data_IF_577937388936
#
_entry.id   IF_577937388936
#
_cell.length_a   1.000
_cell.length_b   1.000
_cell.length_c   1.000
_cell.angle_alpha   90.00
_cell.angle_beta   90.00
_cell.angle_gamma   90.00
#
_symmetry.space_group_name_H-M   'P 1'
#
loop_
_entity.id
_entity.type
_entity.pdbx_description
1 polymer ?
#
# COMPACT_ATOMS: atom_id res chain seq x y z
N UNK A 1 -9.81 -8.26 -1.23
CA UNK A 1 -9.35 -8.10 0.09
C UNK A 1 -10.39 -6.76 0.41
N UNK A 2 -10.02 -5.59 0.88
CA UNK A 2 -10.91 -4.60 1.28
C UNK A 2 -10.12 -3.04 0.79
N UNK A 3 -11.40 -2.45 0.41
CA UNK A 3 -10.54 -0.78 -0.46
C UNK A 3 -10.44 -0.26 1.14
N UNK A 4 -8.98 0.43 2.00
CA UNK A 4 -9.42 1.34 2.79
C UNK A 4 -9.44 2.62 2.25
N UNK A 5 -9.17 3.53 3.44
CA UNK A 5 -9.99 5.32 3.27
C UNK A 5 -8.10 5.32 3.26
N UNK A 6 -7.53 6.42 2.44
CA UNK A 6 -6.50 7.19 2.00
C UNK A 6 -6.57 8.00 3.22
N UNK A 7 -5.50 8.24 3.93
CA UNK A 7 -5.44 9.48 4.52
C UNK A 7 -4.61 10.48 3.43
N UNK A 8 -5.35 11.85 4.48
CA UNK A 8 -4.72 13.05 3.66
C UNK A 8 -4.14 13.59 3.81
N UNK A 9 -3.35 15.03 2.77
CA UNK A 9 -2.34 15.86 3.79
C UNK A 9 -2.21 16.48 5.09
N UNK A 10 -1.97 16.20 6.44
CA UNK A 10 -1.61 17.17 7.29
C UNK A 10 -2.27 16.02 8.50
N UNK A 11 -2.76 14.89 8.19
CA UNK A 11 -2.39 13.34 9.00
C UNK A 11 -1.54 12.98 9.77
N UNK A 12 -1.19 13.36 10.66
CA UNK A 12 0.46 12.92 11.77
C UNK A 12 0.72 11.75 11.29
N UNK A 13 -0.23 10.54 11.04
CA UNK A 13 0.12 8.98 10.68
C UNK A 13 0.89 9.35 9.50
N UNK A 14 1.01 10.33 8.83
CA UNK A 14 1.93 10.17 7.43
C UNK A 14 3.15 10.84 7.56
N UNK A 15 3.67 10.79 8.92
CA UNK A 15 5.09 11.86 9.31
C UNK A 15 5.53 11.08 10.25
N UNK A 16 5.15 9.91 10.70
CA UNK A 16 5.73 8.91 12.04
C UNK A 16 6.58 7.68 11.15
N UNK A 17 7.34 7.58 11.86
CA UNK A 17 8.36 6.54 11.69
C UNK A 17 7.76 5.43 10.84
N UNK A 18 7.45 4.81 9.54
CA UNK A 18 7.59 3.20 10.06
C UNK A 18 8.27 2.51 10.27
N UNK A 19 7.85 1.21 11.19
CA UNK A 19 8.28 -0.03 11.80
C UNK A 19 8.73 -0.99 10.76
N UNK A 20 9.65 -1.51 10.88
CA UNK A 20 10.26 -2.62 9.68
C UNK A 20 9.69 -3.96 10.12
N UNK A 21 9.05 -4.63 8.85
CA UNK A 21 8.31 -6.05 9.07
C UNK A 21 9.63 -6.95 9.31
N UNK A 22 9.55 -7.66 10.45
CA UNK A 22 10.80 -8.66 10.70
C UNK A 22 10.28 -9.85 10.18
N UNK A 23 8.69 -10.10 9.66
CA UNK A 23 8.82 -11.54 8.95
C UNK A 23 7.57 -11.74 8.15
N UNK A 24 7.48 -11.74 6.97
CA UNK A 24 6.55 -11.91 5.85
C UNK A 24 5.15 -12.64 6.40
N UNK A 25 4.18 -12.31 7.03
CA UNK A 25 3.13 -13.62 8.05
C UNK A 25 1.90 -12.67 7.14
N UNK A 26 1.01 -13.92 7.42
CA UNK A 26 -0.44 -13.74 6.81
C UNK A 26 -1.25 -12.01 6.98
N UNK A 27 -0.93 -11.24 8.23
CA UNK A 27 -1.36 -10.00 8.34
C UNK A 27 -0.37 -9.08 7.25
N UNK A 28 1.15 -9.02 7.05
CA UNK A 28 1.27 -9.01 5.87
C UNK A 28 0.86 -9.08 4.85
N UNK A 29 0.84 -9.91 4.34
CA UNK A 29 -0.20 -10.64 3.21
C UNK A 29 -1.20 -10.03 3.43
N UNK A 30 -1.81 -9.80 4.14
CA UNK A 30 -3.11 -9.04 4.00
C UNK A 30 -3.28 -7.74 4.17
N UNK A 31 -2.32 -7.03 4.55
CA UNK A 31 -1.67 -5.66 4.36
C UNK A 31 -1.23 -5.68 2.89
N UNK A 32 -0.73 -6.31 2.33
CA UNK A 32 -0.06 -6.01 1.02
C UNK A 32 -1.07 -6.16 -0.16
N UNK A 33 -2.08 -6.74 -0.25
CA UNK A 33 -3.68 -6.62 -1.25
C UNK A 33 -4.59 -5.77 -0.69
N UNK A 34 -4.89 -5.22 0.26
CA UNK A 34 -5.23 -4.01 1.02
C UNK A 34 -4.80 -2.65 0.21
N UNK A 35 -3.22 -2.73 0.51
CA UNK A 35 -2.56 -1.86 -0.93
C UNK A 35 -2.94 -1.66 -2.05
N UNK A 36 -2.66 -3.18 -2.58
CA UNK A 36 -3.23 -3.26 -3.91
C UNK A 36 -4.71 -3.08 -4.90
N UNK A 37 -5.63 -3.58 -3.82
CA UNK A 37 -7.25 -3.32 -3.71
C UNK A 37 -7.32 -1.38 -3.80
N UNK A 38 -6.88 -1.28 -2.56
CA UNK A 38 -7.20 0.52 -2.63
C UNK A 38 -6.05 1.47 -3.57
N UNK A 39 -4.98 0.78 -4.13
CA UNK A 39 -4.13 1.81 -4.79
C UNK A 39 -5.01 1.53 -6.33
N UNK A 40 -5.65 0.44 -6.86
CA UNK A 40 -6.38 0.51 -7.90
C UNK A 40 -7.91 1.09 -7.88
N UNK A 41 -8.49 0.96 -6.61
CA UNK A 41 -9.66 1.49 -6.27
C UNK A 41 -9.65 2.89 -6.79
N UNK A 42 -8.39 3.39 -6.59
CA UNK A 42 -8.05 5.26 -6.27
C UNK A 42 -7.37 5.59 -7.51
N UNK A 43 -7.00 4.62 -9.10
CA UNK A 43 -6.46 5.03 -9.99
C UNK A 43 -5.04 5.22 -10.08
N UNK A 44 -4.53 4.83 -8.67
CA UNK A 44 -3.23 4.95 -8.27
C UNK A 44 -1.98 4.17 -9.04
N UNK A 45 -0.74 4.76 -9.14
CA UNK A 45 0.37 3.84 -9.42
C UNK A 45 1.15 3.38 -8.26
N UNK A 46 0.73 3.87 -7.33
CA UNK A 46 1.68 3.26 -6.27
C UNK A 46 0.95 3.60 -4.52
N UNK A 47 1.07 2.89 -3.60
CA UNK A 47 0.52 2.95 -2.51
C UNK A 47 1.85 2.37 -1.22
N UNK A 48 1.65 3.17 -0.13
CA UNK A 48 2.59 2.67 0.73
C UNK A 48 1.55 2.73 1.94
N UNK A 49 1.87 1.84 2.78
CA UNK A 49 1.25 1.21 4.53
C UNK A 49 0.35 2.68 5.02
N UNK A 50 1.57 3.62 5.42
CA UNK A 50 0.98 4.64 6.07
C UNK A 50 -0.09 5.65 5.21
N UNK A 51 -0.50 5.50 4.83
CA UNK A 51 -1.42 6.26 3.93
C UNK A 51 -3.12 5.79 3.92
N UNK A 52 -2.65 4.53 4.58
CA UNK A 52 -3.87 3.73 4.79
C UNK A 52 -3.96 3.45 6.63
N UNK A 53 -3.00 4.32 7.31
CA UNK A 53 -2.64 4.49 8.27
C UNK A 53 -2.11 3.36 9.31
N UNK A 54 -1.57 2.64 8.87
CA UNK A 54 -0.51 1.37 8.78
C UNK A 54 1.11 1.45 9.16
N UNK A 55 1.80 2.55 9.53
CA UNK A 55 2.77 2.58 10.00
C UNK A 55 3.84 1.17 9.90
N UNK A 56 3.90 0.61 8.79
CA UNK A 56 4.91 -0.36 8.37
C UNK A 56 5.71 -0.07 7.27
N UNK A 57 7.01 -0.21 7.03
CA UNK A 57 7.78 -0.20 5.61
C UNK A 57 7.22 -0.83 4.23
N UNK A 58 6.32 -0.83 4.17
CA UNK A 58 5.76 -1.72 3.27
C UNK A 58 4.94 -0.79 2.22
N UNK A 59 5.09 -0.94 0.63
CA UNK A 59 4.47 -0.27 -0.45
C UNK A 59 4.66 -0.92 -1.83
N UNK A 60 3.75 -0.63 -2.80
CA UNK A 60 2.98 -1.34 -3.85
C UNK A 60 2.99 -0.77 -4.70
N UNK A 61 3.75 -0.71 -5.98
CA UNK A 61 3.74 0.01 -7.45
C UNK A 61 3.25 -1.25 -8.14
N UNK A 62 2.38 -0.03 -9.41
CA UNK A 62 2.14 -0.91 -10.65
C UNK A 62 2.26 0.31 -11.84
N UNK A 63 3.07 -0.21 -12.53
CA UNK A 63 3.27 0.42 -13.64
C UNK A 63 2.69 0.41 -14.97
N UNK A 64 2.04 -0.02 -15.18
CA UNK A 64 1.22 -1.11 -16.07
C UNK A 64 0.59 -0.23 -16.80
N UNK A 65 0.64 0.16 -18.00
CA UNK A 65 -0.01 1.25 -18.74
C UNK A 65 -0.95 0.82 -20.28
N UNK A 66 -1.85 1.39 -19.97
CA UNK A 66 -2.91 0.59 -21.41
C UNK A 66 -3.30 -0.70 -20.75
N UNK A 67 -3.14 -1.68 -22.08
CA UNK A 67 -3.49 -2.43 -22.05
C UNK A 67 -2.65 -3.99 -21.51
N UNK A 68 -1.78 -3.27 -20.95
CA UNK A 68 -0.52 -3.96 -20.68
C UNK A 68 -1.32 -4.78 -19.88
N UNK A 69 -1.04 -6.21 -19.28
CA UNK A 69 -1.29 -6.62 -17.94
C UNK A 69 -0.69 -6.12 -16.51
N UNK A 70 -1.42 -6.45 -15.64
CA UNK A 70 -1.28 -5.44 -14.38
C UNK A 70 0.33 -6.59 -13.97
N UNK A 71 1.05 -5.80 -13.47
CA UNK A 71 2.49 -6.16 -13.12
C UNK A 71 2.62 -5.40 -11.98
N UNK A 72 2.13 -5.79 -10.52
CA UNK A 72 2.50 -4.85 -9.35
C UNK A 72 4.01 -5.60 -8.92
N UNK A 73 4.51 -4.74 -8.23
CA UNK A 73 5.92 -4.99 -7.16
C UNK A 73 5.45 -4.54 -6.17
N UNK A 74 6.10 -5.42 -5.08
CA UNK A 74 5.43 -5.56 -3.49
C UNK A 74 7.02 -5.25 -2.54
N UNK A 75 7.17 -4.19 -2.06
CA UNK A 75 8.21 -3.90 -1.45
C UNK A 75 8.10 -4.09 0.26
N UNK A 76 8.63 -4.70 0.94
CA UNK A 76 8.70 -5.09 2.21
C UNK A 76 10.19 -5.00 3.08
#
# INVERSE_FOLDING_TARGET
MSIKKIVKYGDETLRRKSKEVSKVSKKIQTLVHDLLDTMYAQNGVGLAAPQIGENLRVFVIDVSTGNEPLNPMVFI
#
